data_IF_187308214259
#
_entry.id   IF_187308214259
#
_cell.length_a   1.000
_cell.length_b   1.000
_cell.length_c   1.000
_cell.angle_alpha   90.00
_cell.angle_beta   90.00
_cell.angle_gamma   90.00
#
_symmetry.space_group_name_H-M   'P 1'
#
loop_
_entity.id
_entity.type
_entity.pdbx_description
1 polymer ?
#
# COMPACT_ATOMS: atom_id res chain seq x y z
N UNK A 1 -11.69 4.45 -8.50
CA UNK A 1 -10.81 5.41 -7.55
C UNK A 1 -11.01 6.18 -7.35
N UNK A 2 -11.22 6.59 -6.34
CA UNK A 2 -11.36 8.20 -6.24
C UNK A 2 -9.48 8.49 -5.64
N UNK A 3 -8.58 9.17 -6.31
CA UNK A 3 -7.43 9.45 -5.82
C UNK A 3 -7.84 10.73 -4.58
N UNK A 4 -7.38 10.23 -3.47
CA UNK A 4 -6.96 11.26 -2.37
C UNK A 4 -6.51 12.34 -2.57
N UNK A 5 -7.22 13.35 -1.78
CA UNK A 5 -6.37 14.86 -2.14
C UNK A 5 -5.30 15.19 -1.74
N UNK A 6 -4.51 14.60 -0.87
CA UNK A 6 -3.14 14.07 -0.27
C UNK A 6 -2.52 13.45 -1.79
N UNK A 7 -2.80 12.65 -2.28
CA UNK A 7 -2.37 12.15 -3.73
C UNK A 7 -2.11 13.12 -4.98
N UNK A 8 -2.93 13.59 -5.07
CA UNK A 8 -3.44 14.98 -6.00
C UNK A 8 -2.45 15.68 -6.12
N UNK A 9 -1.80 16.55 -5.35
CA UNK A 9 -0.92 17.47 -4.87
C UNK A 9 0.51 17.18 -5.56
N UNK A 10 1.50 15.83 -5.06
CA UNK A 10 2.09 15.40 -5.59
C UNK A 10 2.70 14.83 -7.17
N UNK A 11 0.86 14.63 -7.72
CA UNK A 11 1.27 14.35 -8.98
C UNK A 11 0.84 15.44 -9.68
N UNK A 12 0.38 16.56 -9.49
CA UNK A 12 0.13 17.86 -9.88
C UNK A 12 2.02 18.50 -10.30
N UNK A 13 2.16 18.31 -9.26
CA UNK A 13 3.79 18.96 -9.31
C UNK A 13 4.63 18.35 -9.86
N UNK A 14 4.53 17.33 -9.99
CA UNK A 14 5.26 16.32 -10.67
C UNK A 14 5.11 16.44 -12.21
N UNK A 15 4.36 16.68 -12.71
CA UNK A 15 3.57 16.47 -14.17
C UNK A 15 4.42 18.36 -14.69
N UNK A 16 3.95 19.30 -13.64
CA UNK A 16 4.35 20.87 -13.96
C UNK A 16 5.51 20.70 -13.99
N UNK A 17 6.90 20.11 -13.14
CA UNK A 17 7.97 20.19 -13.37
C UNK A 17 8.34 19.53 -14.27
N UNK A 18 7.62 17.84 -14.35
CA UNK A 18 8.60 17.52 -15.72
C UNK A 18 8.37 18.13 -17.08
N UNK A 19 7.24 18.48 -16.61
CA UNK A 19 6.72 19.03 -18.50
C UNK A 19 7.82 20.50 -18.36
N UNK A 20 8.00 21.38 -17.52
CA UNK A 20 8.64 22.72 -17.59
C UNK A 20 10.17 21.92 -18.24
N UNK A 21 10.87 20.98 -17.55
CA UNK A 21 11.95 20.57 -17.57
C UNK A 21 12.53 19.98 -18.69
N UNK A 22 11.05 19.42 -19.54
CA UNK A 22 11.03 18.47 -21.24
C UNK A 22 11.15 19.95 -22.29
N UNK A 23 10.03 21.23 -21.94
CA UNK A 23 10.24 22.54 -22.21
C UNK A 23 11.78 23.09 -22.18
N UNK A 24 12.57 22.95 -21.25
CA UNK A 24 13.29 23.79 -21.50
C UNK A 24 14.81 22.82 -21.90
N UNK A 25 14.64 21.88 -22.12
CA UNK A 25 15.76 20.76 -22.97
C UNK A 25 15.25 20.22 -23.88
N UNK A 26 14.64 20.64 -24.41
CA UNK A 26 14.28 20.33 -26.17
C UNK A 26 14.76 21.09 -26.74
N UNK A 27 15.81 20.70 -27.31
CA UNK A 27 16.68 21.51 -28.68
C UNK A 27 16.10 21.48 -29.85
N UNK A 28 15.98 22.00 -30.74
CA UNK A 28 15.13 22.42 -32.04
C UNK A 28 15.62 21.02 -32.94
N UNK A 29 14.61 20.98 -33.54
CA UNK A 29 15.01 20.04 -34.59
C UNK A 29 15.95 20.35 -35.90
N UNK A 30 17.07 19.12 -35.95
CA UNK A 30 17.68 20.51 -37.00
C UNK A 30 16.90 20.34 -38.69
N UNK A 31 16.95 21.43 -39.23
CA UNK A 31 16.28 21.65 -40.75
C UNK A 31 16.45 20.56 -41.48
N UNK A 32 15.59 19.82 -42.37
CA UNK A 32 16.28 18.78 -43.41
C UNK A 32 16.60 19.63 -44.51
N UNK A 33 18.15 18.79 -45.12
CA UNK A 33 18.89 19.27 -46.18
C UNK A 33 18.63 18.35 -46.87
N UNK A 34 19.42 18.81 -48.46
CA UNK A 34 19.73 18.01 -49.25
C UNK A 34 21.32 16.82 -49.22
N UNK A 35 21.34 16.14 -49.66
CA UNK A 35 22.35 15.07 -49.39
C UNK A 35 23.77 15.34 -49.33
N UNK A 36 23.67 16.09 -50.43
CA UNK A 36 25.20 17.04 -50.44
C UNK A 36 25.47 18.17 -49.54
N UNK A 37 24.36 18.36 -48.93
CA UNK A 37 24.33 19.64 -47.65
C UNK A 37 23.82 21.45 -48.16
N UNK A 38 23.11 21.00 -49.39
CA UNK A 38 22.50 22.37 -50.32
C UNK A 38 21.14 22.63 -49.03
N UNK A 39 21.01 23.87 -48.79
CA UNK A 39 19.56 23.97 -47.97
C UNK A 39 18.70 24.79 -49.02
N UNK A 40 17.79 23.77 -49.74
CA UNK A 40 17.13 24.47 -51.14
C UNK A 40 15.75 25.21 -50.22
N UNK A 41 15.41 26.35 -50.75
CA UNK A 41 14.29 27.43 -50.03
C UNK A 41 13.20 26.38 -50.22
N UNK A 42 13.10 25.53 -51.38
CA UNK A 42 11.76 24.35 -51.53
C UNK A 42 11.72 23.41 -51.08
N UNK A 43 12.97 23.14 -50.02
CA UNK A 43 12.50 21.85 -49.51
C UNK A 43 11.25 21.38 -48.91
N UNK A 44 10.71 20.22 -49.37
CA UNK A 44 9.58 19.51 -48.67
C UNK A 44 8.65 19.81 -50.16
N UNK A 45 9.31 20.48 -51.49
CA UNK A 45 7.88 20.27 -52.48
C UNK A 45 9.00 18.87 -53.46
N UNK A 46 8.01 18.48 -54.57
CA UNK A 46 8.86 17.95 -55.28
C UNK A 46 9.27 18.07 -56.49
N UNK A 47 10.45 17.58 -56.22
CA UNK A 47 12.24 17.81 -57.24
C UNK A 47 13.11 18.79 -56.40
N UNK A 48 13.07 19.17 -54.86
CA UNK A 48 13.79 20.16 -54.54
C UNK A 48 15.43 19.91 -54.62
N UNK A 49 15.30 18.04 -54.18
CA UNK A 49 16.40 18.01 -54.27
C UNK A 49 17.39 16.80 -54.95
N UNK A 50 16.19 16.89 -56.24
CA UNK A 50 16.17 15.90 -57.42
C UNK A 50 17.96 15.35 -57.72
N UNK A 51 18.37 16.87 -57.69
CA UNK A 51 20.04 16.80 -58.87
C UNK A 51 20.89 16.98 -57.34
N UNK A 52 20.47 17.38 -56.02
CA UNK A 52 21.01 17.09 -55.13
C UNK A 52 21.38 15.76 -53.88
N UNK A 53 21.01 14.43 -54.54
CA UNK A 53 21.36 13.32 -53.80
C UNK A 53 19.95 13.37 -53.51
N UNK A 54 18.78 13.88 -53.27
CA UNK A 54 17.57 13.62 -52.48
C UNK A 54 17.55 14.42 -50.92
N UNK A 55 16.54 14.16 -50.24
CA UNK A 55 16.64 14.62 -49.37
C UNK A 55 16.84 14.02 -47.74
N UNK A 56 17.89 14.71 -46.83
CA UNK A 56 18.06 13.64 -45.86
C UNK A 56 17.16 14.94 -45.10
N UNK A 57 16.94 13.52 -43.67
CA UNK A 57 16.04 14.02 -42.65
C UNK A 57 16.68 14.75 -41.49
N UNK A 58 16.52 16.10 -41.22
CA UNK A 58 17.07 16.75 -40.10
C UNK A 58 17.22 15.82 -38.74
N UNK A 59 18.69 15.30 -37.88
CA UNK A 59 18.84 15.16 -37.07
C UNK A 59 18.47 15.49 -36.09
N UNK A 60 18.28 14.84 -34.83
CA UNK A 60 17.57 15.41 -33.66
C UNK A 60 18.81 15.11 -32.91
N UNK A 61 19.36 16.86 -32.37
CA UNK A 61 20.61 16.87 -31.65
C UNK A 61 20.53 16.12 -30.42
N UNK A 62 19.39 16.07 -29.46
CA UNK A 62 18.98 16.30 -28.42
C UNK A 62 19.62 14.68 -27.73
N UNK A 63 20.49 14.72 -26.93
CA UNK A 63 21.50 13.50 -26.25
C UNK A 63 20.31 12.09 -25.61
N UNK A 64 19.60 11.29 -25.53
CA UNK A 64 18.76 10.52 -25.43
C UNK A 64 18.65 10.52 -23.68
N UNK A 65 19.76 10.85 -23.06
CA UNK A 65 19.95 11.22 -21.89
C UNK A 65 18.87 12.79 -21.28
N UNK A 66 19.18 13.22 -22.07
CA UNK A 66 18.39 14.97 -21.73
C UNK A 66 16.85 14.83 -21.73
N UNK A 67 16.31 13.49 -22.52
CA UNK A 67 14.52 13.10 -22.79
C UNK A 67 14.34 12.07 -21.66
N UNK A 68 15.62 11.89 -21.30
CA UNK A 68 15.04 10.42 -19.54
C UNK A 68 15.04 11.61 -18.52
N UNK A 69 16.00 12.50 -18.88
CA UNK A 69 16.06 13.41 -17.21
C UNK A 69 14.50 14.18 -16.49
N UNK A 70 13.44 14.49 -17.71
CA UNK A 70 12.74 14.92 -17.04
C UNK A 70 11.78 13.86 -16.62
N UNK A 71 11.35 12.66 -17.27
CA UNK A 71 10.49 11.58 -17.00
C UNK A 71 11.37 10.97 -15.27
N UNK A 72 13.00 11.07 -15.29
CA UNK A 72 13.49 11.01 -13.38
C UNK A 72 12.70 11.73 -12.89
N UNK A 73 13.22 12.91 -13.40
CA UNK A 73 12.70 14.08 -12.15
C UNK A 73 11.27 13.85 -11.70
N UNK A 74 10.28 13.59 -12.74
CA UNK A 74 9.07 13.42 -12.12
C UNK A 74 8.73 12.06 -11.13
N UNK A 75 9.47 11.46 -11.68
CA UNK A 75 9.13 10.10 -10.74
C UNK A 75 9.86 10.03 -9.70
N UNK A 76 10.86 10.92 -9.37
CA UNK A 76 11.07 10.77 -7.97
C UNK A 76 10.25 11.82 -7.42
N UNK A 77 9.83 13.14 -8.03
CA UNK A 77 9.36 13.66 -7.34
C UNK A 77 7.59 13.23 -6.45
N UNK A 78 7.12 12.39 -7.34
CA UNK A 78 6.23 11.28 -7.12
C UNK A 78 6.64 10.62 -6.13
N UNK A 79 7.58 9.42 -6.23
CA UNK A 79 7.83 8.70 -5.68
C UNK A 79 8.11 8.46 -3.97
N UNK A 80 9.27 9.83 -3.99
CA UNK A 80 9.78 10.07 -2.70
C UNK A 80 8.82 10.43 -1.43
N UNK A 81 8.17 11.19 -1.38
CA UNK A 81 6.62 11.49 -0.55
C UNK A 81 5.69 10.25 -1.03
N UNK A 82 5.53 9.50 -1.91
CA UNK A 82 4.58 8.51 -1.84
C UNK A 82 5.37 7.55 -0.67
N UNK A 83 6.15 7.29 -0.85
CA UNK A 83 7.25 5.94 -0.23
C UNK A 83 7.57 6.42 1.22
N UNK A 84 8.09 8.25 1.83
CA UNK A 84 8.00 8.82 2.76
C UNK A 84 6.17 8.49 3.62
N UNK A 85 5.14 8.27 3.09
CA UNK A 85 3.65 8.77 3.03
C UNK A 85 3.56 7.13 3.68
N UNK A 86 4.23 6.31 3.32
CA UNK A 86 4.21 4.22 3.67
C UNK A 86 3.40 3.83 1.89
N UNK A 87 3.22 4.36 1.41
CA UNK A 87 2.46 3.96 -0.23
C UNK A 87 2.62 2.42 -0.15
N UNK A 88 4.27 2.31 0.01
CA UNK A 88 4.82 1.14 -0.07
C UNK A 88 5.25 0.41 1.49
N UNK A 89 5.16 0.93 1.75
CA UNK A 89 5.09 0.48 3.11
C UNK A 89 4.35 -1.08 3.13
N UNK A 90 5.30 -2.05 2.93
CA UNK A 90 4.43 -3.39 3.24
C UNK A 90 3.77 -3.75 4.90
N UNK A 91 2.83 -3.36 4.67
CA UNK A 91 1.79 -3.45 5.97
C UNK A 91 2.30 -5.13 5.93
N UNK A 92 2.95 -5.83 6.38
CA UNK A 92 3.43 -7.20 7.16
C UNK A 92 2.35 -6.56 8.64
N UNK A 93 1.13 -6.40 8.32
CA UNK A 93 0.38 -7.12 9.57
C UNK A 93 0.38 -8.48 9.62
N UNK A 94 1.62 -8.45 11.33
CA UNK A 94 1.83 -9.37 11.60
C UNK A 94 0.77 -9.88 12.44
N UNK A 95 -0.41 -10.58 12.06
CA UNK A 95 -1.22 -10.83 12.68
C UNK A 95 -0.90 -11.43 14.30
N UNK A 96 0.12 -11.52 14.45
CA UNK A 96 0.60 -11.94 16.20
C UNK A 96 0.89 -10.86 16.88
N UNK A 97 1.17 -9.63 16.10
CA UNK A 97 2.31 -8.62 16.77
C UNK A 97 0.83 -7.99 17.40
N UNK A 98 -0.59 -7.66 17.44
CA UNK A 98 -1.34 -7.33 17.61
C UNK A 98 -2.03 -8.05 18.81
N UNK A 99 -1.46 -8.77 19.09
CA UNK A 99 -1.62 -9.12 20.76
C UNK A 99 -0.83 -9.40 22.07
N UNK A 100 -0.33 -8.54 22.26
CA UNK A 100 0.68 -8.13 23.25
C UNK A 100 -0.03 -7.65 24.29
N UNK A 101 -1.26 -7.59 24.87
CA UNK A 101 -1.64 -7.12 25.87
C UNK A 101 -1.72 -8.36 27.00
N UNK A 102 -2.06 -8.25 28.27
CA UNK A 102 -1.89 -9.20 29.33
C UNK A 102 -2.60 -10.09 29.29
N UNK A 103 -4.16 -10.08 28.66
CA UNK A 103 -5.20 -10.75 28.44
C UNK A 103 -4.83 -11.84 27.63
N UNK A 104 -4.63 -11.33 26.51
CA UNK A 104 -3.90 -11.85 25.35
C UNK A 104 -2.87 -13.09 25.65
N UNK A 105 -2.09 -12.73 26.24
CA UNK A 105 -0.84 -13.32 27.02
C UNK A 105 -1.28 -14.65 27.52
N UNK A 106 -2.20 -14.43 28.81
CA UNK A 106 -2.70 -15.57 29.32
C UNK A 106 -3.64 -16.31 28.81
N UNK A 107 -3.97 -15.91 27.55
CA UNK A 107 -5.00 -16.71 26.51
C UNK A 107 -4.02 -17.67 26.12
N UNK A 108 -2.73 -17.41 25.47
CA UNK A 108 -2.26 -18.21 24.61
C UNK A 108 -1.12 -19.16 25.87
N UNK A 109 -0.83 -18.58 26.86
CA UNK A 109 0.12 -19.97 27.73
C UNK A 109 -1.35 -21.01 28.26
N UNK A 110 -2.28 -20.80 28.23
CA UNK A 110 -3.50 -21.65 28.39
C UNK A 110 -3.56 -22.78 27.29
N UNK A 111 -3.86 -22.03 26.21
CA UNK A 111 -3.94 -22.66 24.70
C UNK A 111 -2.68 -23.90 24.30
N UNK A 112 -1.48 -22.83 24.98
CA UNK A 112 0.10 -23.85 24.91
C UNK A 112 -0.16 -25.09 25.57
N UNK A 113 -0.67 -24.96 27.09
CA UNK A 113 -0.79 -26.34 28.15
C UNK A 113 -1.95 -26.37 28.01
N UNK A 114 -2.99 -26.39 27.11
CA UNK A 114 -3.99 -27.12 26.90
C UNK A 114 -5.04 -27.07 28.48
N UNK A 115 -5.17 -25.58 29.00
CA UNK A 115 -5.60 -25.69 30.07
C UNK A 115 -7.07 -24.49 30.14
N UNK A 116 -8.40 -24.66 30.57
CA UNK A 116 -9.13 -24.13 30.58
C UNK A 116 -8.97 -22.81 31.13
N UNK A 117 -9.85 -21.86 30.23
CA UNK A 117 -9.94 -20.42 31.25
C UNK A 117 -11.51 -20.38 31.55
N UNK A 118 -11.13 -19.53 33.16
CA UNK A 118 -12.25 -18.77 33.48
C UNK A 118 -12.04 -17.26 33.66
N UNK A 119 -13.25 -16.55 33.32
CA UNK A 119 -13.03 -15.03 32.92
C UNK A 119 -14.78 -14.39 33.44
N UNK A 120 -14.78 -13.03 33.59
CA UNK A 120 -15.87 -12.76 34.38
C UNK A 120 -16.09 -11.55 32.49
N UNK A 121 -17.06 -11.76 31.65
CA UNK A 121 -17.40 -11.47 30.91
C UNK A 121 -18.40 -10.39 30.85
N UNK A 122 -18.20 -8.98 30.47
CA UNK A 122 -19.50 -7.98 30.29
C UNK A 122 -20.04 -8.05 29.10
N UNK A 123 -21.25 -7.82 29.41
CA UNK A 123 -22.26 -7.75 28.05
C UNK A 123 -23.19 -6.23 27.58
N UNK A 124 -23.16 -5.96 26.79
CA UNK A 124 -23.73 -4.38 26.65
C UNK A 124 -24.72 -4.36 27.52
N UNK A 125 -25.43 -5.27 27.28
CA UNK A 125 -26.92 -5.09 28.42
C UNK A 125 -27.03 -6.16 29.46
N UNK A 126 -26.19 -6.75 29.61
CA UNK A 126 -26.21 -7.96 30.93
C UNK A 126 -25.41 -7.40 31.59
N UNK A 127 -25.72 -7.54 33.11
CA UNK A 127 -24.36 -7.99 34.32
C UNK A 127 -23.15 -8.68 33.67
N UNK A 128 -22.43 -8.95 34.42
CA UNK A 128 -21.01 -9.38 34.03
C UNK A 128 -21.12 -10.65 34.30
N UNK A 129 -21.06 -11.59 33.81
CA UNK A 129 -21.01 -13.16 33.76
C UNK A 129 -19.65 -13.98 34.04
N UNK A 130 -19.60 -14.55 34.68
CA UNK A 130 -18.65 -15.80 34.97
C UNK A 130 -18.86 -16.96 33.66
N UNK A 131 -17.26 -16.69 32.61
CA UNK A 131 -17.26 -18.14 31.73
C UNK A 131 -16.20 -18.72 32.12
N UNK A 132 -16.59 -20.21 31.88
CA UNK A 132 -15.53 -21.00 31.61
C UNK A 132 -15.27 -21.70 30.93
N UNK A 133 -14.39 -21.43 29.98
CA UNK A 133 -13.89 -21.83 28.06
C UNK A 133 -12.72 -22.48 27.83
N UNK A 134 -12.46 -23.45 26.82
CA UNK A 134 -11.54 -24.15 26.27
C UNK A 134 -10.83 -23.16 25.42
N UNK A 135 -10.03 -22.58 25.00
CA UNK A 135 -9.49 -21.84 24.31
C UNK A 135 -8.90 -22.84 23.18
N UNK A 136 -9.18 -21.98 21.91
CA UNK A 136 -9.09 -22.76 20.72
C UNK A 136 -7.94 -21.58 19.78
N UNK A 137 -8.79 -20.47 19.84
CA UNK A 137 -7.58 -19.70 18.27
C UNK A 137 -7.87 -18.02 18.94
N UNK A 138 -6.81 -17.29 18.69
CA UNK A 138 -7.24 -15.76 18.78
C UNK A 138 -7.03 -15.33 17.38
N UNK A 139 -8.26 -14.33 17.04
CA UNK A 139 -8.74 -14.13 16.03
C UNK A 139 -9.37 -12.48 16.17
N UNK A 140 -9.28 -11.80 15.04
CA UNK A 140 -9.70 -10.45 15.01
C UNK A 140 -11.03 -10.57 13.84
N UNK A 141 -12.62 -10.59 14.67
CA UNK A 141 -13.33 -10.13 14.45
C UNK A 141 -13.50 -9.18 13.02
N UNK A 142 -13.76 -8.84 12.42
CA UNK A 142 -14.21 -7.75 11.03
C UNK A 142 -15.81 -7.76 11.51
N UNK A 143 -15.95 -6.32 12.15
CA UNK A 143 -17.37 -6.12 11.96
C UNK A 143 -18.09 -5.01 11.31
N UNK A 144 -18.46 -4.38 10.80
CA UNK A 144 -19.34 -3.33 10.52
C UNK A 144 -17.96 -2.00 9.71
N UNK A 145 -17.04 -2.23 10.43
CA UNK A 145 -16.19 -1.03 10.71
C UNK A 145 -15.43 -1.02 12.00
N UNK A 146 -15.04 -2.04 12.53
CA UNK A 146 -14.07 -1.98 13.27
C UNK A 146 -13.40 -3.05 13.85
N UNK A 147 -12.47 -3.75 13.58
CA UNK A 147 -11.51 -4.82 13.59
C UNK A 147 -11.48 -5.20 15.09
N UNK A 148 -12.15 -5.87 16.14
CA UNK A 148 -12.50 -6.33 17.06
C UNK A 148 -11.52 -7.68 17.28
N UNK A 149 -10.42 -7.52 18.17
CA UNK A 149 -9.81 -8.22 18.98
C UNK A 149 -10.72 -9.66 19.50
N UNK A 150 -10.56 -11.01 19.43
CA UNK A 150 -11.26 -11.94 19.86
C UNK A 150 -10.45 -13.53 20.32
N UNK A 151 -11.05 -14.19 20.82
CA UNK A 151 -10.60 -15.25 21.53
C UNK A 151 -12.01 -16.44 21.03
N UNK A 152 -11.46 -17.04 20.40
CA UNK A 152 -12.24 -18.48 19.61
C UNK A 152 -12.12 -19.80 20.42
N UNK A 153 -13.56 -19.71 21.29
CA UNK A 153 -13.44 -20.72 22.58
C UNK A 153 -14.81 -21.71 23.03
N UNK A 154 -14.40 -22.91 23.32
CA UNK A 154 -15.38 -23.92 23.48
C UNK A 154 -16.14 -23.14 24.87
N UNK A 155 -17.28 -22.81 24.71
CA UNK A 155 -18.03 -22.49 25.65
C UNK A 155 -18.78 -23.58 26.76
N UNK A 156 -18.20 -23.56 27.90
CA UNK A 156 -18.71 -25.16 28.52
C UNK A 156 -20.21 -24.22 29.24
N UNK A 157 -20.79 -23.42 29.29
CA UNK A 157 -22.18 -23.20 29.63
C UNK A 157 -22.80 -23.18 28.72
N UNK A 158 -22.81 -22.98 27.55
CA UNK A 158 -23.35 -22.94 26.25
C UNK A 158 -23.27 -24.05 25.26
N UNK A 159 -22.10 -24.81 25.46
CA UNK A 159 -21.70 -26.21 24.87
C UNK A 159 -21.52 -26.00 23.48
N UNK A 160 -21.28 -24.94 22.98
CA UNK A 160 -20.96 -24.07 21.78
C UNK A 160 -19.57 -23.33 21.53
N UNK A 161 -19.12 -23.50 20.37
CA UNK A 161 -17.83 -22.77 19.82
C UNK A 161 -18.63 -20.96 19.91
N UNK A 162 -17.46 -20.30 20.27
CA UNK A 162 -18.01 -18.87 20.61
C UNK A 162 -16.98 -18.05 20.67
N UNK A 163 -17.03 -16.31 19.49
CA UNK A 163 -16.05 -15.35 20.09
C UNK A 163 -16.27 -14.60 20.86
N UNK A 164 -15.56 -14.50 21.93
CA UNK A 164 -15.34 -13.73 22.94
C UNK A 164 -14.55 -12.40 22.58
N UNK A 165 -14.98 -11.15 22.19
CA UNK A 165 -14.14 -9.84 22.54
C UNK A 165 -13.41 -9.76 23.67
N UNK A 166 -12.06 -9.44 23.56
CA UNK A 166 -11.09 -9.24 24.52
C UNK A 166 -11.14 -8.32 25.47
N UNK A 167 -11.64 -7.09 24.69
CA UNK A 167 -11.88 -5.95 25.61
C UNK A 167 -13.00 -5.95 26.28
N UNK A 168 -13.58 -6.92 26.23
CA UNK A 168 -14.99 -7.33 27.34
C UNK A 168 -14.77 -8.35 28.89
N UNK A 169 -13.80 -8.83 28.67
CA UNK A 169 -13.01 -9.75 29.63
C UNK A 169 -12.55 -8.99 30.54
N UNK A 170 -13.33 -8.65 32.26
CA UNK A 170 -12.32 -7.88 33.36
C UNK A 170 -11.38 -8.54 34.15
N UNK A 171 -11.69 -9.92 34.27
CA UNK A 171 -10.91 -10.55 35.24
C UNK A 171 -11.15 -11.78 34.70
N UNK A 172 -9.71 -12.45 34.20
CA UNK A 172 -9.08 -13.80 34.03
C UNK A 172 -8.38 -14.79 34.36
N UNK A 173 -8.57 -15.93 34.59
CA UNK A 173 -7.81 -16.96 35.80
C UNK A 173 -7.70 -18.08 34.63
N UNK A 174 -6.83 -19.21 34.65
CA UNK A 174 -6.75 -20.58 34.35
C UNK A 174 -7.21 -21.06 35.19
N UNK A 175 -7.97 -22.11 34.67
CA UNK A 175 -8.47 -23.65 35.54
C UNK A 175 -7.87 -24.57 35.22
N UNK A 176 -7.33 -25.08 36.45
CA UNK A 176 -6.73 -26.48 36.16
C UNK A 176 -7.40 -27.55 35.00
N UNK A 177 -7.06 -28.25 34.09
CA UNK A 177 -7.54 -28.90 33.01
C UNK A 177 -8.08 -29.61 34.18
N UNK A 178 -9.28 -29.85 33.71
CA UNK A 178 -10.26 -31.30 34.12
C UNK A 178 -10.14 -32.54 32.97
N UNK A 179 -8.93 -32.79 33.81
CA UNK A 179 -8.70 -34.37 33.00
C UNK A 179 -9.77 -35.11 33.00
N UNK A 180 -10.72 -35.67 32.36
CA UNK A 180 -11.31 -36.62 32.05
C UNK A 180 -10.94 -37.99 31.51
#
# INVERSE_FOLDING_TARGET
>A
MRLSEREIGPLVLALAVGGLLFALLDEPNLPSRCADGWRSPSIGETGACSHHGGVVAGDDPTPWWKRALPIGAGLVIYLVPAWRNGAFGRQTHDPMAAFTDPVSLVIRHAMEEGSDLRFLYAKEDQAPQWRTVTPLELTHLHQASHASRCVLAYCHLRQAKRHFVLSRIEQISRVAAVRS
#
